data_IF_726564455016
#
_entry.id   IF_726564455016
#
_cell.length_a   1.000
_cell.length_b   1.000
_cell.length_c   1.000
_cell.angle_alpha   90.00
_cell.angle_beta   90.00
_cell.angle_gamma   90.00
#
_symmetry.space_group_name_H-M   'P 1'
#
loop_
_entity.id
_entity.type
_entity.pdbx_description
1 polymer ?
#
# COMPACT_ATOMS: atom_id res chain seq x y z
N UNK A 1 9.84 10.88 -4.36
CA UNK A 1 9.79 9.15 -4.67
C UNK A 1 8.72 9.11 -6.07
N UNK A 2 9.55 8.25 -6.97
CA UNK A 2 9.25 8.52 -7.99
C UNK A 2 7.97 7.59 -7.56
N UNK A 3 7.04 7.87 -8.52
CA UNK A 3 5.39 7.61 -7.83
C UNK A 3 5.46 5.67 -8.44
N UNK A 4 5.33 5.13 -7.56
CA UNK A 4 5.57 3.81 -7.74
C UNK A 4 4.23 3.12 -8.68
N UNK A 5 4.63 2.27 -10.01
CA UNK A 5 3.37 2.32 -10.97
C UNK A 5 2.44 1.22 -10.29
N UNK A 6 1.01 1.36 -10.81
CA UNK A 6 -0.11 1.16 -9.74
C UNK A 6 0.27 -0.44 -9.97
N UNK A 7 0.52 -1.32 -10.99
CA UNK A 7 0.43 -2.79 -11.44
C UNK A 7 1.77 -3.33 -11.04
N UNK A 8 2.67 -2.73 -10.13
CA UNK A 8 3.55 -3.27 -9.05
C UNK A 8 3.07 -4.11 -8.09
N UNK A 9 3.93 -4.87 -8.07
CA UNK A 9 3.75 -6.02 -6.71
C UNK A 9 3.95 -5.76 -5.50
N UNK A 10 2.60 -5.53 -4.80
CA UNK A 10 2.66 -5.22 -3.21
C UNK A 10 2.09 -5.85 -2.42
N UNK A 11 1.82 -5.55 -1.07
CA UNK A 11 1.40 -6.13 0.31
C UNK A 11 0.71 -5.31 1.22
N UNK A 12 -0.35 -5.55 1.33
CA UNK A 12 -1.33 -4.21 2.32
C UNK A 12 -1.20 -5.54 3.63
N UNK A 13 -0.80 -4.94 4.91
CA UNK A 13 -0.50 -5.61 6.19
C UNK A 13 -1.64 -5.33 7.07
N UNK A 14 -2.49 -5.35 6.81
CA UNK A 14 -4.13 -4.42 7.56
C UNK A 14 -3.75 -5.61 9.18
N UNK A 15 -3.55 -6.65 9.50
CA UNK A 15 -3.44 -7.61 10.68
C UNK A 15 -2.04 -8.41 10.44
N UNK A 16 -0.81 -8.37 11.40
CA UNK A 16 0.31 -9.18 11.59
C UNK A 16 -0.05 -10.85 10.64
N UNK A 17 -1.26 -11.33 10.89
CA UNK A 17 -1.44 -12.92 10.35
C UNK A 17 -1.47 -12.98 9.27
N UNK A 18 -1.79 -12.04 8.07
CA UNK A 18 -2.06 -12.16 6.71
C UNK A 18 -2.42 -11.30 6.45
N UNK A 19 -0.92 -10.70 5.08
CA UNK A 19 -0.66 -9.98 4.08
C UNK A 19 -1.58 -10.33 3.08
N UNK A 20 -2.35 -9.45 2.40
CA UNK A 20 -2.76 -9.09 1.69
C UNK A 20 -2.17 -9.01 0.10
N UNK A 21 -1.86 -10.15 -0.68
CA UNK A 21 -0.75 -9.55 -1.75
C UNK A 21 -2.04 -9.00 -3.19
N UNK A 22 -1.55 -8.30 -3.93
CA UNK A 22 -2.23 -7.85 -4.71
C UNK A 22 -1.44 -6.49 -5.75
N UNK A 23 -1.54 -5.91 -6.67
CA UNK A 23 -1.26 -4.72 -7.13
C UNK A 23 -1.42 -3.88 -6.23
N UNK A 24 -0.29 -2.52 -6.66
CA UNK A 24 -0.14 -1.67 -5.59
C UNK A 24 -1.93 -0.89 -5.48
N UNK A 25 -2.24 -0.57 -6.87
CA UNK A 25 -3.67 -0.44 -7.01
C UNK A 25 -4.67 -0.68 -5.87
N UNK A 26 -4.65 -1.76 -6.24
CA UNK A 26 -5.86 -3.07 -5.48
C UNK A 26 -5.41 -2.53 -3.74
N UNK A 27 -3.98 -2.63 -3.55
CA UNK A 27 -4.03 -2.19 -2.33
C UNK A 27 -4.80 -1.19 -1.44
N UNK A 28 -4.36 -0.09 -2.37
CA UNK A 28 -4.71 1.77 -2.39
C UNK A 28 -6.47 1.47 -2.22
N UNK A 29 -7.09 0.78 -2.68
CA UNK A 29 -8.27 0.52 -2.98
C UNK A 29 -8.85 0.25 -1.99
N UNK A 30 -8.25 -0.87 -1.25
CA UNK A 30 -8.38 -2.17 -0.35
C UNK A 30 -8.73 -1.00 0.97
N UNK A 31 -7.27 -0.46 1.20
CA UNK A 31 -7.01 0.27 2.31
C UNK A 31 -8.06 1.56 2.43
N UNK A 32 -8.23 2.44 0.87
CA UNK A 32 -8.91 3.63 1.88
C UNK A 32 -10.32 2.89 1.88
N UNK A 33 -11.05 1.26 1.69
CA UNK A 33 -12.15 0.96 2.08
C UNK A 33 -11.93 0.19 3.47
N UNK A 34 -10.90 0.74 4.27
CA UNK A 34 -10.89 -0.01 5.71
C UNK A 34 -11.41 1.24 6.88
N UNK A 35 -11.82 0.51 7.75
CA UNK A 35 -12.60 1.44 8.57
C UNK A 35 -11.08 2.61 9.47
N UNK A 36 -11.51 3.72 10.03
CA UNK A 36 -10.18 4.93 10.67
C UNK A 36 -8.91 3.85 10.77
N UNK A 37 -9.52 3.49 12.23
CA UNK A 37 -8.37 2.87 13.33
C UNK A 37 -7.65 1.62 12.49
N UNK A 38 -8.07 0.76 11.43
CA UNK A 38 -7.54 -0.20 10.32
C UNK A 38 -6.24 0.49 9.74
N UNK A 39 -6.65 1.55 9.36
CA UNK A 39 -5.91 2.25 7.99
C UNK A 39 -5.03 3.02 8.71
N UNK A 40 -5.05 3.43 10.49
CA UNK A 40 -3.58 3.56 10.39
C UNK A 40 -2.88 2.61 11.33
N UNK A 41 -3.34 1.35 11.29
CA UNK A 41 -2.50 0.39 11.57
C UNK A 41 -1.65 -0.63 10.68
N UNK A 42 -2.29 -0.06 9.43
CA UNK A 42 -1.95 -0.55 7.93
C UNK A 42 -0.33 -0.28 7.94
N UNK A 43 0.31 -0.91 7.04
CA UNK A 43 1.61 -1.43 6.49
C UNK A 43 0.96 -1.64 4.74
N UNK A 44 2.13 -0.68 3.76
CA UNK A 44 1.76 -1.59 2.38
C UNK A 44 3.32 -1.80 2.42
N UNK A 45 3.76 -2.84 1.42
CA UNK A 45 4.83 -3.41 0.90
C UNK A 45 5.06 -3.29 -0.37
N UNK A 46 5.85 -2.49 -1.13
CA UNK A 46 5.77 -2.69 -2.51
C UNK A 46 6.92 -3.04 -2.60
N UNK A 47 7.06 -4.01 -3.82
CA UNK A 47 8.06 -5.03 -4.53
C UNK A 47 8.31 -3.81 -6.06
N UNK A 48 9.56 -3.26 -5.82
CA UNK A 48 10.25 -2.49 -6.75
C UNK A 48 11.21 -3.11 -7.85
N UNK A 49 11.12 -3.01 -9.31
CA UNK A 49 12.08 -3.06 -10.32
C UNK A 49 13.15 -3.29 -9.67
N UNK A 50 13.80 -4.66 -9.66
CA UNK A 50 14.97 -4.96 -9.45
C UNK A 50 15.29 -5.91 -7.75
N UNK A 51 14.25 -5.50 -7.37
CA UNK A 51 13.99 -6.89 -5.83
C UNK A 51 14.00 -6.00 -4.92
N UNK A 52 13.81 -4.54 -4.71
CA UNK A 52 13.59 -3.86 -3.77
C UNK A 52 13.01 -3.61 -2.88
N UNK A 53 12.55 -3.71 -1.75
CA UNK A 53 11.13 -3.97 -1.03
C UNK A 53 10.81 -2.61 -0.61
N UNK A 54 10.44 -1.86 -0.49
CA UNK A 54 9.82 -0.41 0.14
C UNK A 54 8.65 -0.92 1.41
N UNK A 55 8.93 -0.63 1.95
CA UNK A 55 7.69 -0.51 3.29
C UNK A 55 6.71 0.97 3.64
N UNK A 56 5.77 1.29 3.73
CA UNK A 56 5.16 2.44 4.22
C UNK A 56 4.14 2.30 5.09
N UNK A 57 4.37 3.17 6.08
CA UNK A 57 3.15 3.28 6.76
C UNK A 57 2.02 3.77 6.57
N UNK A 58 1.31 3.99 7.55
CA UNK A 58 -0.30 4.47 6.89
C UNK A 58 -0.59 5.83 6.58
N UNK A 59 0.85 6.84 7.27
CA UNK A 59 0.68 7.97 6.76
C UNK A 59 1.14 8.02 5.12
N UNK A 60 2.60 7.56 4.71
CA UNK A 60 2.76 7.20 3.84
C UNK A 60 1.89 6.78 2.57
N UNK A 61 1.02 5.50 2.89
CA UNK A 61 -0.11 5.27 2.38
C UNK A 61 -0.79 6.62 1.58
N UNK A 62 -1.37 7.08 2.73
CA UNK A 62 -2.26 8.23 2.45
C UNK A 62 -1.80 8.81 1.53
N UNK A 63 -0.73 9.86 1.61
CA UNK A 63 0.04 10.25 0.33
C UNK A 63 0.12 9.98 -0.67
N UNK A 64 0.75 8.69 -0.82
CA UNK A 64 0.36 7.59 -2.48
C UNK A 64 -0.88 7.74 -2.58
N UNK A 65 -2.07 7.60 -1.97
CA UNK A 65 -3.61 7.41 -2.24
C UNK A 65 -4.19 8.44 -3.04
N UNK A 66 -3.37 9.55 -2.56
CA UNK A 66 -4.21 10.89 -3.13
C UNK A 66 -3.23 11.89 -4.19
N UNK A 67 -1.94 10.88 -4.32
CA UNK A 67 -1.05 11.00 -5.87
C UNK A 67 -2.07 10.38 -6.86
N UNK A 68 -2.09 9.22 -6.36
CA UNK A 68 -2.46 8.23 -7.75
C UNK A 68 -4.00 8.35 -8.33
N UNK A 69 -5.29 8.70 -7.31
CA UNK A 69 -6.11 9.36 -7.50
C UNK A 69 -6.34 10.62 -8.41
N UNK A 70 -5.68 11.12 -8.38
CA UNK A 70 -5.49 12.53 -9.06
C UNK A 70 -5.15 11.89 -9.91
#
# INVERSE_FOLDING_TARGET
MPITDPDNRAELIETIHQPWKATLGECLRRWNGLDPLRRTQSYLVIEENGGNRLTLNAAMIAIMAERLVA
#
